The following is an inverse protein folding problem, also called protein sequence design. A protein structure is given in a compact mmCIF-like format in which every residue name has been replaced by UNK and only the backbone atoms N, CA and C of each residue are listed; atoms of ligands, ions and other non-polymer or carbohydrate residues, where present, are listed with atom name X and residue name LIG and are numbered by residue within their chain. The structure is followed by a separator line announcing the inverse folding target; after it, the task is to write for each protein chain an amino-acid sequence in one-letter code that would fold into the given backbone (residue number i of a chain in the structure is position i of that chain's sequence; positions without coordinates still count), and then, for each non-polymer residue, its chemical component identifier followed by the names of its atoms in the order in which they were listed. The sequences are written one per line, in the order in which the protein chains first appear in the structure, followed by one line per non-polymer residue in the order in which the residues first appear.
data_IF_936070592126
#
_entry.id   IF_936070592126
#
_cell.length_a   1.000
_cell.length_b   1.000
_cell.length_c   1.000
_cell.angle_alpha   90.00
_cell.angle_beta   90.00
_cell.angle_gamma   90.00
#
_symmetry.space_group_name_H-M   'P 1'
#
loop_
_entity.id
_entity.type
_entity.pdbx_description
1 polymer ?
#
# COMPACT_ATOMS: atom_id res chain seq x y z
N UNK A 1 -4.47 6.47 -0.20
CA UNK A 1 -3.22 6.11 -0.32
C UNK A 1 -2.97 4.79 -1.78
N UNK A 2 -3.25 3.62 -1.88
CA UNK A 2 -3.43 2.61 -3.20
C UNK A 2 -3.54 3.56 -4.40
N UNK A 3 -4.85 4.21 -4.37
CA UNK A 3 -5.24 4.69 -5.48
C UNK A 3 -5.40 5.70 -5.83
N UNK A 4 -4.35 6.57 -4.73
CA UNK A 4 -4.03 7.84 -4.95
C UNK A 4 -2.60 7.78 -5.58
N UNK A 5 -1.84 6.62 -5.78
CA UNK A 5 -0.22 6.45 -5.78
C UNK A 5 -0.29 5.41 -7.25
N UNK A 6 -1.27 4.83 -7.93
CA UNK A 6 -2.02 4.34 -8.97
C UNK A 6 -0.78 4.36 -9.70
N UNK A 7 -0.52 5.39 -10.62
CA UNK A 7 1.13 5.18 -11.51
C UNK A 7 2.21 4.75 -10.66
N UNK A 8 2.43 4.80 -9.94
CA UNK A 8 3.49 4.26 -8.88
C UNK A 8 3.26 2.45 -8.80
N UNK A 9 2.28 2.59 -8.41
CA UNK A 9 1.61 0.77 -8.43
C UNK A 9 1.95 0.24 -10.07
N UNK A 10 1.42 1.08 -10.97
CA UNK A 10 1.65 0.35 -12.20
C UNK A 10 3.09 0.64 -12.17
N UNK A 11 4.05 1.64 -12.32
CA UNK A 11 5.14 1.58 -12.66
C UNK A 11 5.91 0.54 -11.60
N UNK A 12 6.04 0.37 -10.51
CA UNK A 12 7.07 -0.35 -9.31
C UNK A 12 6.17 -1.69 -9.00
N UNK A 13 4.39 -1.92 -9.49
CA UNK A 13 4.00 -3.18 -8.45
C UNK A 13 4.42 -3.20 -7.26
N UNK A 14 4.71 -4.24 -6.75
CA UNK A 14 5.58 -4.84 -5.30
C UNK A 14 6.60 -3.85 -5.05
N UNK A 15 7.22 -3.32 -5.66
CA UNK A 15 8.60 -2.42 -5.58
C UNK A 15 7.57 -0.74 -4.78
N UNK A 16 6.17 -0.92 -4.92
CA UNK A 16 5.67 0.52 -4.21
C UNK A 16 5.30 0.03 -2.91
N UNK A 17 5.01 -1.35 -2.35
CA UNK A 17 4.83 -1.67 -1.29
C UNK A 17 4.98 -0.71 0.34
N UNK A 18 6.58 -0.69 0.09
CA UNK A 18 7.21 0.06 1.68
C UNK A 18 6.98 1.47 1.53
N UNK A 19 6.82 2.08 0.61
CA UNK A 19 5.97 3.73 0.54
C UNK A 19 4.96 3.55 0.45
N UNK A 20 3.57 2.59 0.18
CA UNK A 20 2.51 2.29 0.75
C UNK A 20 1.85 2.20 1.98
N UNK A 21 3.07 1.24 2.44
CA UNK A 21 2.92 0.99 3.85
C UNK A 21 3.64 2.15 4.62
N UNK A 22 4.30 3.01 4.56
CA UNK A 22 4.79 4.02 5.28
C UNK A 22 3.99 5.31 5.38
N UNK A 23 2.98 5.66 4.28
CA UNK A 23 1.95 6.24 3.99
C UNK A 23 0.65 5.59 5.08
N UNK A 24 0.71 4.46 5.00
CA UNK A 24 -0.76 4.12 5.52
C UNK A 24 -0.83 3.85 7.05
N UNK A 25 0.22 3.77 7.24
CA UNK A 25 0.82 3.56 8.56
C UNK A 25 1.06 5.25 9.53
N UNK A 26 1.71 5.89 8.63
CA UNK A 26 1.34 7.40 8.97
C UNK A 26 0.43 8.26 9.35
N UNK A 27 -1.15 7.60 8.45
CA UNK A 27 -2.00 8.36 7.77
C UNK A 27 -3.13 7.38 9.66
N UNK A 28 -2.49 6.12 9.57
CA UNK A 28 -3.00 5.22 11.28
C UNK A 28 -2.40 6.15 12.53
N UNK A 29 -1.26 6.43 12.51
CA UNK A 29 -0.59 6.93 13.59
C UNK A 29 -0.53 5.58 14.46
N UNK A 30 0.18 5.02 13.99
CA UNK A 30 0.76 3.06 14.68
C UNK A 30 -0.95 2.87 15.08
N UNK A 31 -2.04 3.14 14.81
CA UNK A 31 -3.45 2.77 15.94
C UNK A 31 -3.99 1.42 15.19
N UNK A 32 -3.44 0.94 14.19
CA UNK A 32 -3.72 0.10 13.35
C UNK A 32 -3.14 -1.21 13.43
N UNK A 33 -3.55 -2.29 13.22
CA UNK A 33 -2.66 -3.54 13.09
C UNK A 33 -2.29 -3.70 11.52
N UNK A 34 -0.52 -4.01 11.85
CA UNK A 34 0.30 -3.40 10.78
C UNK A 34 0.45 -4.60 9.54
N UNK A 35 -0.08 -6.05 10.41
CA UNK A 35 -0.36 -7.00 9.52
C UNK A 35 -1.69 -7.16 8.91
N UNK A 36 -2.63 -6.44 9.23
CA UNK A 36 -4.20 -6.16 8.83
C UNK A 36 -4.17 -5.23 7.31
N UNK A 37 -2.81 -4.21 7.91
CA UNK A 37 -2.83 -3.34 6.69
C UNK A 37 -1.56 -3.84 6.07
N UNK A 38 -0.96 -4.26 6.13
CA UNK A 38 0.06 -5.39 5.14
C UNK A 38 -0.87 -6.12 3.90
N UNK A 39 -1.56 -6.56 4.85
CA UNK A 39 -2.41 -7.64 3.83
C UNK A 39 -3.28 -6.61 2.71
N UNK A 40 -4.32 -5.55 3.19
CA UNK A 40 -4.75 -4.82 2.48
C UNK A 40 -3.73 -3.96 1.21
N UNK A 41 -2.84 -3.46 1.77
CA UNK A 41 -2.02 -2.51 0.66
C UNK A 41 -1.44 -3.47 -0.33
N UNK A 42 -1.27 -5.17 0.35
CA UNK A 42 -0.60 -6.14 -0.70
C UNK A 42 -1.62 -6.13 -1.49
N UNK A 43 -3.09 -6.93 -1.14
CA UNK A 43 -3.90 -7.13 -1.89
C UNK A 43 -4.04 -5.94 -3.49
N UNK A 44 -4.45 -5.22 -2.45
CA UNK A 44 -4.65 -3.36 -3.55
C UNK A 44 -3.60 -3.61 -4.46
N UNK A 45 -2.19 -3.47 -3.71
CA UNK A 45 -1.18 -3.27 -5.34
C UNK A 45 -1.33 -3.95 -6.15
N UNK A 46 -1.58 -5.77 -5.80
CA UNK A 46 -1.80 -6.72 -6.99
C UNK A 46 -2.87 -6.69 -7.69
N UNK A 47 -4.04 -6.31 -7.14
CA UNK A 47 -5.48 -6.08 -7.97
C UNK A 47 -5.25 -4.80 -8.99
N UNK A 48 -4.20 -4.10 -8.91
CA UNK A 48 -4.00 -2.70 -9.91
C UNK A 48 -2.55 -2.60 -10.72
N UNK A 49 -2.04 -3.91 -9.71
CA UNK A 49 -0.51 -4.32 -11.10
C UNK A 49 -0.67 -5.37 -12.10
N UNK A 50 -2.09 -5.95 -11.99
CA UNK A 50 -2.34 -6.89 -12.97
C UNK A 50 -2.96 -6.42 -14.59
#
# INVERSE_FOLDING_TARGET
IVRENLNVVKAKGMGAMGMLMGRAMAKLRGKADGKLVSQLVRKKIQEFSS
#
